data_IF_919447339208
#
_entry.id   IF_919447339208
#
_cell.length_a   1.000
_cell.length_b   1.000
_cell.length_c   1.000
_cell.angle_alpha   90.00
_cell.angle_beta   90.00
_cell.angle_gamma   90.00
#
_symmetry.space_group_name_H-M   'P 1'
#
loop_
_entity.id
_entity.type
_entity.pdbx_description
1 polymer ?
#
# COMPACT_ATOMS: atom_id res chain seq x y z
N UNK A 1 19.10 8.19 8.53
CA UNK A 1 19.58 7.61 8.00
C UNK A 1 19.55 8.08 6.48
N UNK A 2 20.25 7.75 5.71
CA UNK A 2 19.39 8.14 4.02
C UNK A 2 19.30 6.35 3.55
N UNK A 3 17.98 6.09 3.33
CA UNK A 3 17.24 5.21 3.28
C UNK A 3 17.92 4.51 1.67
N UNK A 4 18.48 3.24 1.37
CA UNK A 4 19.17 3.17 0.59
C UNK A 4 17.81 2.62 -0.28
N UNK A 5 16.91 2.79 0.05
CA UNK A 5 15.56 2.41 -0.69
C UNK A 5 14.90 3.42 -1.35
N UNK A 6 15.11 5.11 -0.99
CA UNK A 6 15.02 6.12 -1.55
C UNK A 6 16.08 6.71 -2.49
N UNK A 7 16.99 6.09 -1.94
CA UNK A 7 18.39 6.94 -2.52
C UNK A 7 18.04 6.08 -4.15
N UNK A 8 17.62 4.84 -3.98
CA UNK A 8 18.03 4.09 -5.40
C UNK A 8 16.75 5.12 -6.43
N UNK A 9 15.14 5.21 -5.88
CA UNK A 9 14.16 5.76 -6.39
C UNK A 9 14.73 6.91 -7.20
N UNK A 10 15.50 7.62 -6.00
CA UNK A 10 15.93 9.27 -6.41
C UNK A 10 17.22 9.35 -7.25
N UNK A 11 17.71 8.44 -7.13
CA UNK A 11 19.06 8.13 -8.47
C UNK A 11 18.72 8.85 -9.82
N UNK A 12 19.80 9.21 -10.32
CA UNK A 12 19.74 10.18 -11.98
C UNK A 12 19.03 9.01 -13.29
N UNK A 13 19.05 7.67 -12.69
CA UNK A 13 19.26 6.60 -13.42
C UNK A 13 17.59 6.84 -13.16
N UNK A 14 16.41 7.12 -12.20
CA UNK A 14 15.48 7.01 -11.91
C UNK A 14 14.98 5.58 -12.09
N UNK A 15 15.45 4.47 -11.42
CA UNK A 15 15.06 2.88 -11.64
C UNK A 15 13.52 2.58 -11.33
N UNK A 16 13.08 1.79 -12.07
CA UNK A 16 11.91 1.15 -11.81
C UNK A 16 11.77 0.04 -10.61
N UNK A 17 11.08 0.12 -9.81
CA UNK A 17 10.95 -1.26 -8.10
C UNK A 17 9.81 -1.63 -8.65
N UNK A 18 10.06 -3.12 -8.35
CA UNK A 18 8.83 -4.02 -8.80
C UNK A 18 8.87 -4.34 -7.28
N UNK A 19 7.74 -4.22 -6.79
CA UNK A 19 6.94 -5.16 -5.53
C UNK A 19 6.61 -6.40 -6.08
N UNK A 20 6.31 -6.73 -5.13
CA UNK A 20 5.89 -8.26 -4.70
C UNK A 20 4.41 -8.62 -5.64
N UNK A 21 3.78 -9.60 -5.21
CA UNK A 21 2.32 -9.87 -5.78
C UNK A 21 1.28 -10.18 -4.37
N UNK A 22 -0.17 -10.52 -4.60
CA UNK A 22 -0.80 -11.04 -3.25
C UNK A 22 -0.28 -12.05 -2.71
N UNK A 23 0.20 -11.86 -1.53
CA UNK A 23 0.32 -12.80 -0.29
C UNK A 23 -1.09 -14.11 -0.17
N UNK A 24 -2.52 -13.05 -0.05
CA UNK A 24 -3.78 -14.09 -0.04
C UNK A 24 -3.86 -14.89 -1.22
N UNK A 25 -3.80 -14.40 -2.08
CA UNK A 25 -3.96 -14.95 -3.72
C UNK A 25 -3.20 -16.48 -3.42
N UNK A 26 -1.48 -15.88 -3.17
CA UNK A 26 -0.46 -16.93 -3.06
C UNK A 26 -0.58 -18.08 -1.90
N UNK A 27 -1.44 -17.67 -0.87
CA UNK A 27 -1.05 -18.67 0.09
C UNK A 27 -2.55 -19.20 -0.14
N UNK A 28 -4.06 -19.22 -0.64
CA UNK A 28 -4.92 -19.68 -1.46
C UNK A 28 -4.42 -21.01 -2.14
N UNK A 29 -3.29 -20.84 -3.18
CA UNK A 29 -3.00 -22.03 -3.69
C UNK A 29 -1.94 -23.04 -3.30
N UNK A 30 -1.91 -23.22 -1.88
CA UNK A 30 -0.80 -24.15 -1.34
C UNK A 30 -1.74 -25.20 -0.57
N UNK A 31 -3.57 -24.70 -0.90
CA UNK A 31 -4.46 -25.79 -0.18
C UNK A 31 -4.12 -25.92 1.26
N UNK A 32 -4.24 -24.76 2.24
CA UNK A 32 -3.81 -24.81 3.36
C UNK A 32 -5.53 -25.43 4.30
N UNK A 33 -5.23 -26.17 5.30
CA UNK A 33 -6.44 -26.53 5.99
C UNK A 33 -6.65 -25.74 7.34
N UNK A 34 -7.51 -25.89 7.86
CA UNK A 34 -7.82 -25.19 9.35
C UNK A 34 -6.88 -26.07 10.26
N UNK A 35 -6.12 -26.94 10.02
CA UNK A 35 -4.63 -27.33 11.09
C UNK A 35 -3.75 -26.67 11.03
N UNK A 36 -3.21 -25.75 9.73
CA UNK A 36 -2.36 -25.37 9.15
C UNK A 36 -2.00 -23.91 9.73
N UNK A 37 -3.41 -23.62 9.99
CA UNK A 37 -4.24 -22.17 10.70
C UNK A 37 -4.05 -22.22 11.98
N UNK A 38 -4.07 -23.37 12.70
CA UNK A 38 -3.39 -23.59 14.22
C UNK A 38 -5.41 -23.87 14.74
N UNK A 39 -6.16 -24.44 13.63
CA UNK A 39 -7.80 -25.10 14.04
C UNK A 39 -8.69 -23.94 13.49
N UNK A 40 -9.85 -24.70 13.33
CA UNK A 40 -11.14 -23.53 12.57
C UNK A 40 -11.29 -22.32 12.92
N UNK A 41 -11.05 -22.18 13.99
CA UNK A 41 -11.58 -20.61 14.71
C UNK A 41 -10.33 -19.81 14.00
N UNK A 42 -9.55 -19.37 13.48
CA UNK A 42 -8.11 -18.89 13.12
C UNK A 42 -8.65 -19.03 11.33
N UNK A 43 -8.81 -20.33 11.22
CA UNK A 43 -9.02 -20.18 9.23
C UNK A 43 -9.59 -19.14 8.49
N UNK A 44 -8.81 -19.00 7.60
CA UNK A 44 -9.05 -17.15 7.02
C UNK A 44 -7.97 -16.29 8.12
N UNK A 45 -7.22 -16.33 8.82
CA UNK A 45 -6.27 -15.70 9.58
C UNK A 45 -4.78 -15.61 9.04
N UNK A 46 -4.52 -14.98 7.65
CA UNK A 46 -2.98 -15.55 7.29
C UNK A 46 -2.17 -15.14 7.89
N UNK A 47 -2.34 -13.84 9.24
CA UNK A 47 -1.46 -13.39 9.75
C UNK A 47 -0.95 -13.91 10.81
N UNK A 48 -1.71 -14.83 11.68
CA UNK A 48 -1.71 -16.00 12.38
C UNK A 48 -0.70 -17.02 11.35
N UNK A 49 -0.68 -17.49 10.37
CA UNK A 49 0.65 -18.22 9.64
C UNK A 49 1.76 -18.11 9.68
N UNK A 50 2.13 -16.76 10.24
CA UNK A 50 3.81 -16.73 10.43
C UNK A 50 3.92 -17.53 12.03
N UNK A 51 2.92 -17.57 12.80
CA UNK A 51 3.32 -18.51 13.92
C UNK A 51 3.06 -20.12 13.95
N UNK A 52 1.87 -20.07 13.14
CA UNK A 52 1.87 -21.93 12.37
C UNK A 52 2.57 -22.54 11.87
N UNK A 53 2.26 -22.02 10.84
CA UNK A 53 3.02 -22.21 9.55
C UNK A 53 4.05 -21.56 8.41
N UNK A 54 4.73 -20.88 9.19
CA UNK A 54 5.81 -20.15 8.68
C UNK A 54 6.28 -20.18 6.78
N UNK A 55 6.46 -21.44 7.25
CA UNK A 55 6.95 -22.15 5.78
C UNK A 55 6.25 -21.27 4.67
N UNK A 56 4.69 -21.49 5.02
CA UNK A 56 3.77 -21.01 3.57
C UNK A 56 4.02 -19.56 3.24
N UNK A 57 3.76 -18.78 4.59
CA UNK A 57 4.48 -17.24 3.91
C UNK A 57 5.76 -17.28 3.70
N UNK A 58 6.87 -18.14 4.21
CA UNK A 58 8.24 -17.77 3.47
C UNK A 58 8.20 -18.41 2.03
N UNK A 59 7.47 -19.23 1.68
CA UNK A 59 7.45 -19.84 0.50
C UNK A 59 6.73 -18.94 -1.10
N UNK A 60 5.65 -17.79 -0.20
CA UNK A 60 5.32 -16.74 -1.04
C UNK A 60 6.53 -16.02 -1.03
N UNK A 61 7.31 -15.38 -0.02
CA UNK A 61 8.36 -14.44 -0.41
C UNK A 61 8.82 -14.68 -1.14
N UNK A 62 9.66 -16.02 -1.38
CA UNK A 62 10.85 -16.54 -2.18
C UNK A 62 10.40 -16.70 -3.63
N UNK A 63 8.62 -17.14 -3.61
CA UNK A 63 8.58 -17.20 -5.30
C UNK A 63 8.90 -15.70 -5.95
N UNK A 64 8.12 -14.79 -5.30
CA UNK A 64 8.11 -13.52 -5.81
C UNK A 64 9.57 -13.01 -5.95
N UNK A 65 10.97 -13.22 -4.82
CA UNK A 65 11.71 -12.80 -5.12
C UNK A 65 12.33 -13.86 -6.36
N UNK A 66 12.28 -15.03 -6.25
CA UNK A 66 13.04 -15.56 -7.35
C UNK A 66 12.45 -15.21 -8.54
N UNK A 67 11.20 -15.03 -8.96
CA UNK A 67 10.17 -13.77 -9.76
C UNK A 67 11.02 -12.73 -10.27
N UNK A 68 11.97 -12.15 -9.28
CA UNK A 68 12.40 -10.86 -9.39
C UNK A 68 12.32 -9.76 -8.96
N UNK A 69 11.20 -9.55 -8.20
CA UNK A 69 10.69 -8.57 -6.99
C UNK A 69 11.76 -8.11 -6.14
N UNK A 70 11.79 -6.54 -6.79
CA UNK A 70 12.56 -5.82 -5.63
C UNK A 70 12.33 -5.59 -4.19
N UNK A 71 10.96 -5.25 -3.82
CA UNK A 71 10.93 -5.49 -2.49
C UNK A 71 9.33 -6.53 -2.65
N UNK A 72 9.55 -7.04 -1.44
CA UNK A 72 8.53 -7.69 -0.73
C UNK A 72 7.69 -6.77 0.76
N UNK A 73 6.63 -7.52 0.51
CA UNK A 73 5.30 -7.24 1.93
C UNK A 73 5.54 -7.88 2.66
N UNK A 74 5.28 -7.46 3.72
CA UNK A 74 5.12 -8.64 4.87
C UNK A 74 3.64 -8.86 4.70
N UNK A 75 3.23 -10.29 5.55
CA UNK A 75 1.96 -10.74 5.85
C UNK A 75 1.22 -9.61 6.86
N UNK A 76 1.08 -8.88 7.04
CA UNK A 76 0.41 -8.07 8.40
C UNK A 76 -0.67 -7.20 7.77
N UNK A 77 -1.16 -7.12 6.61
CA UNK A 77 -2.20 -6.38 6.03
C UNK A 77 -3.39 -6.23 7.11
N UNK A 78 -3.62 -7.45 7.63
CA UNK A 78 -4.73 -7.25 9.27
C UNK A 78 -4.16 -7.39 10.02
N UNK A 79 -3.00 -6.78 10.33
CA UNK A 79 -2.09 -7.06 11.38
C UNK A 79 -2.74 -5.95 12.78
N UNK A 80 -3.59 -5.44 12.79
CA UNK A 80 -3.99 -4.41 14.14
C UNK A 80 -4.43 -5.63 14.74
N UNK A 81 -4.34 -4.96 16.24
CA UNK A 81 -5.31 -5.57 17.11
C UNK A 81 -6.42 -5.72 17.16
N UNK A 82 -7.27 -4.53 16.58
CA UNK A 82 -8.37 -4.59 15.60
C UNK A 82 -9.23 -5.21 15.24
N UNK A 83 -8.61 -5.87 14.08
CA UNK A 83 -8.92 -7.50 12.91
C UNK A 83 -8.10 -8.28 13.83
N UNK A 84 -7.62 -8.56 14.17
CA UNK A 84 -6.97 -9.72 15.43
C UNK A 84 -8.11 -10.25 16.08
N UNK A 85 -8.58 -8.88 16.61
CA UNK A 85 -9.59 -9.63 18.22
C UNK A 85 -10.85 -10.14 16.93
N UNK A 86 -10.97 -10.14 16.04
CA UNK A 86 -11.93 -11.20 15.47
C UNK A 86 -11.88 -12.61 15.24
N UNK A 87 -10.51 -12.77 16.00
CA UNK A 87 -10.10 -14.71 16.25
C UNK A 87 -9.61 -14.30 17.02
N UNK A 88 -9.73 -13.51 18.13
CA UNK A 88 -9.19 -13.37 19.90
C UNK A 88 -7.98 -13.82 19.90
N UNK A 89 -7.04 -12.91 19.17
CA UNK A 89 -5.64 -12.54 18.65
C UNK A 89 -5.23 -11.74 19.11
N UNK A 90 -6.38 -10.54 19.62
CA UNK A 90 -5.59 -8.88 19.99
C UNK A 90 -4.25 -8.80 20.73
N UNK A 91 -4.17 -9.34 21.50
CA UNK A 91 -3.27 -9.65 22.17
C UNK A 91 -1.61 -10.34 21.78
N UNK A 92 -1.81 -10.60 20.50
CA UNK A 92 -0.94 -10.98 19.65
C UNK A 92 -0.23 -9.46 18.69
N UNK A 93 -0.72 -8.92 18.72
CA UNK A 93 -0.50 -8.03 17.51
C UNK A 93 0.67 -7.53 17.18
N UNK A 94 1.82 -7.29 18.51
CA UNK A 94 2.78 -6.81 17.71
C UNK A 94 3.67 -7.97 17.79
N UNK A 95 3.23 -9.11 18.54
CA UNK A 95 4.67 -10.28 18.00
C UNK A 95 3.85 -11.04 16.55
N UNK A 96 3.02 -10.54 16.10
CA UNK A 96 2.68 -11.12 15.05
C UNK A 96 3.39 -10.37 14.16
N UNK A 97 2.83 -9.31 13.89
CA UNK A 97 3.64 -8.07 12.39
C UNK A 97 5.14 -8.43 13.07
N UNK A 98 5.67 -8.39 14.49
CA UNK A 98 7.32 -8.37 14.41
C UNK A 98 7.87 -9.61 13.73
N UNK A 99 7.53 -10.57 14.14
CA UNK A 99 7.62 -11.83 13.44
C UNK A 99 7.52 -12.36 11.67
N UNK A 100 6.20 -11.75 11.50
CA UNK A 100 6.23 -11.44 9.80
C UNK A 100 7.14 -10.95 9.51
N UNK A 101 7.66 -9.30 10.02
CA UNK A 101 8.69 -8.26 9.44
C UNK A 101 9.94 -9.49 9.14
N UNK A 102 10.39 -10.44 10.45
CA UNK A 102 11.43 -11.16 10.51
C UNK A 102 11.78 -12.07 9.46
N UNK A 103 10.34 -12.70 9.24
CA UNK A 103 10.45 -13.77 8.55
C UNK A 103 10.82 -12.99 6.92
N UNK A 104 10.05 -12.21 6.58
CA UNK A 104 10.62 -11.24 5.39
C UNK A 104 11.44 -10.86 5.07
N UNK A 105 12.23 -10.22 6.00
CA UNK A 105 13.89 -10.02 6.35
C UNK A 105 14.93 -11.13 6.07
N UNK A 106 14.33 -12.11 6.56
CA UNK A 106 14.90 -13.32 6.71
C UNK A 106 14.97 -14.36 5.22
N UNK A 107 13.89 -13.78 4.44
CA UNK A 107 13.92 -14.97 2.88
C UNK A 107 14.74 -13.30 1.79
N UNK A 108 14.44 -12.13 2.24
CA UNK A 108 14.78 -11.28 1.68
C UNK A 108 16.55 -11.46 1.47
N UNK A 109 17.42 -11.51 2.74
CA UNK A 109 18.71 -11.41 2.43
C UNK A 109 19.12 -12.48 1.88
N UNK A 110 18.09 -13.73 1.74
CA UNK A 110 18.94 -14.87 0.60
C UNK A 110 18.74 -14.35 -1.00
N UNK A 111 18.17 -13.46 -1.41
CA UNK A 111 18.01 -12.89 -2.73
C UNK A 111 18.97 -11.60 -2.80
N UNK A 112 19.60 -10.96 -1.53
CA UNK A 112 19.71 -9.28 -1.90
C UNK A 112 21.01 -9.31 -1.70
N UNK A 113 21.81 -8.49 -2.68
CA UNK A 113 23.41 -8.74 -3.43
C UNK A 113 23.71 -6.51 -3.31
N UNK A 114 25.17 -6.83 -2.95
CA UNK A 114 25.11 -5.14 -3.76
C UNK A 114 24.41 -4.53 -4.63
N UNK A 115 24.27 -5.01 -5.44
CA UNK A 115 23.96 -4.86 -6.97
C UNK A 115 22.70 -5.07 -6.66
N UNK A 116 21.88 -5.77 -6.55
CA UNK A 116 20.38 -6.19 -6.53
C UNK A 116 20.09 -6.21 -5.22
N UNK A 117 20.07 -5.26 -4.36
CA UNK A 117 19.09 -5.31 -2.75
C UNK A 117 17.58 -5.55 -2.96
N UNK A 118 17.80 -6.35 -1.89
CA UNK A 118 16.24 -6.45 -1.81
C UNK A 118 15.65 -5.73 -0.60
N UNK A 119 14.28 -5.49 -0.70
CA UNK A 119 13.36 -4.56 0.49
C UNK A 119 12.40 -5.01 0.80
N UNK A 120 12.20 -5.06 2.49
CA UNK A 120 10.77 -5.43 3.37
C UNK A 120 9.82 -4.24 3.30
N UNK A 121 8.87 -4.15 2.71
CA UNK A 121 7.62 -3.25 3.16
C UNK A 121 6.97 -3.58 4.36
N UNK A 122 6.72 -2.73 4.89
CA UNK A 122 5.91 -3.22 6.14
C UNK A 122 4.25 -2.84 6.00
N UNK A 123 3.41 -3.70 5.79
CA UNK A 123 1.96 -3.72 4.99
C UNK A 123 1.61 -3.14 6.15
N UNK A 124 0.40 -2.27 6.37
CA UNK A 124 -0.58 -1.51 7.04
C UNK A 124 -1.82 -1.46 6.29
N UNK A 125 -2.57 -2.18 6.44
CA UNK A 125 -3.85 -2.17 5.81
C UNK A 125 -5.19 -1.62 6.50
N UNK A 126 -5.94 -1.11 5.69
CA UNK A 126 -7.43 -0.17 6.61
C UNK A 126 -8.27 -0.75 7.50
N UNK A 127 -7.86 -2.03 7.46
CA UNK A 127 -8.94 -2.81 8.65
C UNK A 127 -9.95 -2.78 8.25
N UNK A 128 -11.06 -3.19 9.33
CA UNK A 128 -12.55 -3.62 9.42
C UNK A 128 -13.64 -2.32 9.48
N UNK A 129 -12.97 -1.54 9.81
CA UNK A 129 -13.79 -0.73 10.78
C UNK A 129 -13.17 0.70 10.00
N UNK A 130 -14.29 2.03 9.26
CA UNK A 130 -14.11 3.16 8.92
C UNK A 130 -14.52 4.33 9.80
N UNK A 131 -13.23 4.94 10.11
CA UNK A 131 -13.54 5.93 11.35
C UNK A 131 -14.46 7.19 10.75
N UNK A 132 -14.25 7.42 9.98
CA UNK A 132 -15.33 8.46 8.43
C UNK A 132 -17.22 8.18 9.05
N UNK A 133 -17.32 6.82 9.05
CA UNK A 133 -18.42 6.37 9.41
C UNK A 133 -19.01 6.11 11.14
N UNK A 134 -18.07 6.71 11.79
CA UNK A 134 -18.20 6.45 12.71
C UNK A 134 -18.26 4.81 13.72
N UNK A 135 -17.41 3.87 12.75
CA UNK A 135 -17.30 2.41 13.25
C UNK A 135 -16.44 2.72 14.36
N UNK A 136 -15.48 3.57 14.73
CA UNK A 136 -14.40 3.37 15.49
C UNK A 136 -13.96 4.94 15.58
N UNK A 137 -13.69 5.52 17.03
CA UNK A 137 -13.07 6.78 17.23
C UNK A 137 -11.28 6.85 16.62
N UNK A 138 -11.02 7.92 16.09
CA UNK A 138 -9.57 8.26 16.02
C UNK A 138 -8.34 7.89 16.40
N UNK A 139 -8.63 8.07 18.29
CA UNK A 139 -7.60 7.40 19.17
C UNK A 139 -7.88 6.36 19.16
N UNK A 140 -8.51 5.01 19.49
CA UNK A 140 -8.76 3.84 19.39
C UNK A 140 -7.89 3.60 18.14
N UNK A 141 -8.53 3.67 16.84
CA UNK A 141 -7.57 3.35 15.51
C UNK A 141 -6.13 3.82 15.14
N UNK A 142 -5.62 4.61 15.80
CA UNK A 142 -4.23 5.40 16.04
C UNK A 142 -3.39 4.59 16.74
N UNK A 143 -4.39 3.84 18.09
CA UNK A 143 -3.12 3.65 18.81
C UNK A 143 -2.76 2.15 18.29
N UNK A 144 -3.90 1.36 17.78
CA UNK A 144 -3.95 -0.03 17.08
C UNK A 144 -2.53 0.18 15.90
N UNK A 145 -2.16 1.07 15.09
CA UNK A 145 -1.68 1.30 14.51
C UNK A 145 -0.27 2.24 15.04
N UNK A 146 -0.18 1.86 15.90
CA UNK A 146 1.02 2.21 16.51
C UNK A 146 2.19 1.34 16.98
N UNK A 147 0.72 0.53 17.75
CA UNK A 147 1.44 -1.12 17.88
C UNK A 147 1.91 -1.88 16.84
N UNK A 148 0.83 -2.26 15.78
CA UNK A 148 1.59 -2.67 14.62
C UNK A 148 3.02 -1.93 13.85
N UNK A 149 3.01 -0.54 14.01
CA UNK A 149 4.06 0.25 13.18
C UNK A 149 5.41 0.41 14.09
N UNK A 150 4.93 0.14 15.68
CA UNK A 150 6.73 -0.26 16.18
C UNK A 150 6.68 -1.89 16.15
N UNK A 151 5.54 -2.80 16.12
CA UNK A 151 6.35 -3.99 15.65
C UNK A 151 7.10 -4.42 14.51
N UNK A 152 6.62 -3.79 13.54
CA UNK A 152 7.23 -3.55 11.69
C UNK A 152 8.43 -3.39 12.29
N UNK A 153 8.56 -1.76 13.01
CA UNK A 153 9.98 -0.86 12.87
C UNK A 153 10.85 -1.95 13.59
N UNK A 154 10.64 -2.98 14.46
CA UNK A 154 11.73 -3.78 15.39
C UNK A 154 12.15 -4.74 14.94
N UNK A 155 10.74 -5.48 14.06
CA UNK A 155 11.22 -6.53 12.82
C UNK A 155 12.36 -6.27 12.31
N UNK A 156 12.60 -4.73 11.58
CA UNK A 156 13.56 -4.52 10.88
C UNK A 156 12.91 -4.03 9.34
N UNK A 157 11.60 -3.81 9.23
CA UNK A 157 11.07 -3.43 7.64
C UNK A 157 12.17 -2.11 6.89
N UNK A 158 12.38 -2.19 5.79
CA UNK A 158 13.06 -1.51 5.05
C UNK A 158 12.29 -0.10 4.91
N UNK A 159 11.00 -0.07 4.80
CA UNK A 159 9.82 1.28 4.36
C UNK A 159 8.48 0.36 5.36
N UNK A 160 7.64 1.60 5.59
CA UNK A 160 6.29 1.06 5.27
C UNK A 160 5.13 1.63 4.42
N UNK A 161 4.38 0.74 4.22
CA UNK A 161 3.53 0.72 2.64
C UNK A 161 1.92 0.65 4.14
N UNK A 162 1.36 2.00 4.04
CA UNK A 162 -0.10 2.02 3.86
C UNK A 162 -1.23 1.68 2.95
N UNK A 163 -1.81 0.60 2.94
CA UNK A 163 -2.59 0.00 1.18
C UNK A 163 -3.77 0.01 1.53
N UNK A 164 -4.46 0.07 0.35
CA UNK A 164 -5.61 -0.48 0.46
C UNK A 164 -6.75 0.49 0.80
N UNK A 165 -6.02 1.82 1.21
CA UNK A 165 -6.71 2.52 1.84
C UNK A 165 -8.33 3.16 1.58
N UNK A 166 -9.29 3.13 2.19
CA UNK A 166 -10.78 3.30 1.62
C UNK A 166 -11.17 4.74 2.23
N UNK A 167 -10.78 5.22 3.22
CA UNK A 167 -11.32 6.31 4.18
C UNK A 167 -9.54 7.48 4.33
N UNK A 168 -10.21 8.43 4.00
CA UNK A 168 -9.20 9.63 4.68
C UNK A 168 -8.69 9.65 6.03
N UNK A 169 -9.75 9.59 6.67
CA UNK A 169 -9.54 9.61 7.91
C UNK A 169 -8.58 8.40 8.72
N UNK A 170 -8.88 7.09 8.73
CA UNK A 170 -8.09 5.81 8.69
C UNK A 170 -6.40 6.40 8.23
N UNK A 171 -6.23 6.73 6.82
CA UNK A 171 -5.06 7.32 6.56
C UNK A 171 -4.17 8.43 7.41
N UNK A 172 -4.81 9.38 7.96
CA UNK A 172 -4.29 10.07 8.89
C UNK A 172 -3.54 9.10 10.21
N UNK A 173 -5.09 8.79 10.06
CA UNK A 173 -4.48 7.89 11.77
C UNK A 173 -3.15 7.03 11.73
N UNK A 174 -3.03 6.24 10.97
CA UNK A 174 -2.03 5.10 10.27
C UNK A 174 -0.57 6.27 10.16
N UNK A 175 -0.63 7.31 9.33
CA UNK A 175 0.32 8.35 9.48
C UNK A 175 0.65 8.65 10.49
N UNK A 176 -0.69 8.86 11.38
CA UNK A 176 0.13 9.82 12.73
C UNK A 176 0.75 8.86 13.66
N UNK A 177 0.46 7.57 13.50
CA UNK A 177 1.05 6.64 14.46
C UNK A 177 2.21 6.23 14.05
N UNK A 178 2.87 6.30 12.58
CA UNK A 178 4.31 5.86 12.24
C UNK A 178 5.05 7.03 12.48
N UNK A 179 4.20 8.07 12.21
CA UNK A 179 5.77 9.53 12.88
C UNK A 179 5.63 9.65 14.55
N UNK A 180 4.71 8.99 15.29
CA UNK A 180 5.04 9.31 16.30
C UNK A 180 5.86 8.01 16.67
N UNK A 181 6.05 6.57 15.98
CA UNK A 181 6.47 5.44 15.78
C UNK A 181 8.27 6.00 15.62
N UNK A 182 8.35 6.51 14.78
CA UNK A 182 9.43 7.31 13.99
C UNK A 182 10.54 8.49 15.06
N UNK A 183 9.47 9.43 15.79
CA UNK A 183 9.59 10.41 16.39
C UNK A 183 10.70 9.22 17.86
N UNK A 184 9.57 8.29 18.38
CA UNK A 184 9.80 7.57 19.62
C UNK A 184 11.89 6.87 19.59
N UNK A 185 11.69 6.49 18.19
CA UNK A 185 12.68 6.04 17.49
C UNK A 185 14.08 6.37 17.29
N UNK A 186 13.87 7.32 16.81
CA UNK A 186 14.98 8.43 16.89
C UNK A 186 15.73 7.85 15.18
N UNK A 187 14.63 7.50 14.30
CA UNK A 187 14.97 7.38 13.23
C UNK A 187 13.55 7.20 12.06
N UNK A 188 13.77 7.82 11.16
CA UNK A 188 12.75 7.74 10.33
C UNK A 188 13.16 6.61 8.92
N UNK A 189 11.51 6.02 8.59
CA UNK A 189 12.20 5.34 7.33
C UNK A 189 11.12 5.54 5.93
N UNK A 190 11.28 5.44 4.98
CA UNK A 190 10.60 5.91 3.98
C UNK A 190 8.89 5.30 4.24
N UNK A 191 8.31 6.07 3.45
CA UNK A 191 6.40 5.86 3.97
C UNK A 191 6.11 5.82 2.40
N UNK A 192 5.26 5.09 2.27
CA UNK A 192 4.30 4.66 0.85
C UNK A 192 2.98 4.93 1.81
N UNK A 193 2.41 5.37 0.71
CA UNK A 193 0.26 5.55 0.83
C UNK A 193 0.29 5.11 -0.68
N UNK A 194 -0.57 4.21 -0.45
CA UNK A 194 -1.24 3.44 -1.62
C UNK A 194 -3.19 3.22 -1.23
N UNK A 195 -3.47 3.78 -2.18
CA UNK A 195 -5.39 4.42 -1.80
C UNK A 195 -5.74 3.42 -2.83
N UNK A 196 -7.27 2.89 -2.23
CA UNK A 196 -8.09 2.02 -3.27
C UNK A 196 -9.25 3.28 -3.91
N UNK A 197 -9.39 3.05 -5.31
CA UNK A 197 -9.89 3.99 -6.05
C UNK A 197 -11.26 2.78 -6.66
N UNK A 198 -12.62 2.96 -6.31
CA UNK A 198 -13.64 1.76 -6.48
C UNK A 198 -13.77 2.29 -8.20
N UNK A 199 -14.68 1.21 -8.46
CA UNK A 199 -15.20 1.15 -10.02
C UNK A 199 -16.19 3.01 -10.51
N UNK A 200 -16.51 3.13 -9.66
CA UNK A 200 -17.28 4.44 -9.16
C UNK A 200 -16.23 5.99 -9.53
N UNK A 201 -14.77 5.89 -9.44
CA UNK A 201 -14.01 6.58 -9.56
C UNK A 201 -13.24 7.23 -8.51
N UNK A 202 -13.95 7.01 -7.27
CA UNK A 202 -13.81 7.63 -6.08
C UNK A 202 -13.13 6.08 -4.83
N UNK A 203 -12.70 6.85 -3.55
CA UNK A 203 -12.84 5.62 -2.89
C UNK A 203 -13.66 5.56 -2.47
N UNK A 204 -14.23 4.49 -1.63
CA UNK A 204 -15.00 3.85 -0.56
C UNK A 204 -15.92 4.89 0.09
N UNK A 205 -15.35 5.49 0.55
CA UNK A 205 -15.95 7.07 1.24
C UNK A 205 -16.66 8.09 0.69
N UNK A 206 -16.63 8.09 -0.76
CA UNK A 206 -16.54 9.05 -1.45
C UNK A 206 -15.54 10.00 -2.24
N UNK A 207 -14.39 9.74 -1.57
CA UNK A 207 -13.60 10.60 -1.85
C UNK A 207 -12.49 10.52 -3.00
N UNK A 208 -12.24 11.73 -3.83
CA UNK A 208 -11.68 11.74 -5.38
C UNK A 208 -10.51 11.77 -5.23
N UNK A 209 -10.20 11.39 -6.15
CA UNK A 209 -8.26 11.29 -6.24
C UNK A 209 -7.50 13.10 -6.16
N UNK A 210 -8.56 14.01 -6.24
CA UNK A 210 -7.87 15.17 -6.49
C UNK A 210 -7.94 15.58 -4.83
N UNK A 211 -8.87 15.40 -3.69
CA UNK A 211 -8.53 15.60 -2.32
C UNK A 211 -7.86 14.67 -1.65
N UNK A 212 -7.46 13.82 -2.51
CA UNK A 212 -6.30 12.55 -1.66
C UNK A 212 -5.27 13.01 -1.85
N UNK A 213 -4.69 13.64 -2.75
CA UNK A 213 -3.52 14.68 -3.33
C UNK A 213 -3.31 15.86 -2.36
N UNK A 214 -4.43 16.74 -2.37
CA UNK A 214 -4.18 18.18 -1.73
C UNK A 214 -4.37 17.66 -0.29
N UNK A 215 -4.94 16.76 0.38
CA UNK A 215 -4.79 16.24 1.61
C UNK A 215 -3.54 15.55 2.43
N UNK A 216 -3.36 14.83 1.25
CA UNK A 216 -1.71 14.20 1.32
C UNK A 216 -0.69 15.04 0.96
N UNK A 217 -1.03 16.21 0.79
CA UNK A 217 0.19 16.96 0.28
C UNK A 217 1.12 17.41 1.65
N UNK A 218 0.56 17.09 2.79
CA UNK A 218 1.00 18.13 3.71
C UNK A 218 1.23 17.08 4.75
N UNK A 219 1.35 15.29 4.33
CA UNK A 219 2.40 14.64 5.48
C UNK A 219 3.33 14.28 5.06
N UNK A 220 4.30 13.84 5.66
CA UNK A 220 5.54 13.66 5.12
C UNK A 220 5.94 12.23 4.55
N UNK A 221 5.44 12.06 3.57
CA UNK A 221 5.11 11.22 2.93
C UNK A 221 6.29 11.14 1.74
N UNK A 222 6.67 9.79 1.39
CA UNK A 222 7.98 9.50 0.28
C UNK A 222 6.78 9.27 -1.15
N UNK A 223 6.01 8.29 -1.19
CA UNK A 223 5.03 7.47 -2.72
C UNK A 223 3.83 7.45 -2.01
N UNK A 224 3.01 8.27 -3.80
CA UNK A 224 1.63 8.03 -3.11
C UNK A 224 1.83 7.37 -4.81
N UNK A 225 0.49 6.63 -4.36
CA UNK A 225 -0.27 5.70 -5.69
C UNK A 225 -1.39 4.67 -4.95
N UNK A 226 -1.78 3.72 -5.91
CA UNK A 226 -3.03 3.20 -5.81
C UNK A 226 -2.52 1.50 -6.00
N UNK A 227 -3.37 1.18 -4.99
CA UNK A 227 -3.88 -0.33 -5.47
C UNK A 227 -4.89 -1.19 -5.35
N UNK A 228 -5.00 -2.20 -5.70
CA UNK A 228 -6.84 -3.16 -5.52
C UNK A 228 -7.33 -2.74 -6.18
N UNK A 229 -8.50 -3.29 -6.02
CA UNK A 229 -10.12 -2.85 -6.24
C UNK A 229 -10.50 -3.09 -7.96
N UNK A 230 -9.47 -2.81 -8.43
CA UNK A 230 -9.71 -2.72 -10.30
C UNK A 230 -8.39 -3.13 -11.01
N UNK A 231 -8.60 -3.46 -12.32
CA UNK A 231 -7.40 -3.56 -13.25
C UNK A 231 -6.44 -2.04 -13.57
N UNK A 232 -5.47 -2.24 -14.73
CA UNK A 232 -4.88 -0.87 -14.49
C UNK A 232 -5.63 0.31 -15.80
N UNK A 233 -6.69 -0.83 -16.37
CA UNK A 233 -7.62 0.23 -17.04
C UNK A 233 -8.36 1.19 -16.51
N UNK A 234 -8.73 1.00 -15.35
CA UNK A 234 -9.53 1.69 -14.56
C UNK A 234 -8.73 2.43 -13.25
N UNK A 235 -7.37 2.31 -13.52
CA UNK A 235 -6.82 3.00 -12.67
C UNK A 235 -5.84 3.89 -13.43
N UNK A 236 -6.23 3.71 -14.73
CA UNK A 236 -5.34 4.96 -15.67
C UNK A 236 -5.48 6.40 -15.61
N UNK A 237 -7.43 6.78 -15.18
CA UNK A 237 -7.29 8.61 -15.03
C UNK A 237 -6.82 8.89 -13.62
N UNK A 238 -6.41 7.80 -12.40
CA UNK A 238 -6.58 8.60 -11.43
C UNK A 238 -4.74 8.34 -11.54
N UNK A 239 -4.02 7.36 -12.25
CA UNK A 239 -2.73 7.64 -12.22
C UNK A 239 -2.10 8.87 -12.70
N UNK A 240 -3.02 9.14 -14.11
CA UNK A 240 -2.65 10.15 -15.04
C UNK A 240 -3.07 11.16 -13.70
N UNK A 241 -3.60 11.78 -13.33
CA UNK A 241 -3.90 12.41 -12.34
C UNK A 241 -2.96 12.90 -11.46
N UNK A 242 -2.22 11.99 -10.94
CA UNK A 242 -1.06 11.86 -9.56
C UNK A 242 0.23 11.77 -10.52
N UNK A 243 -0.15 11.56 -11.92
CA UNK A 243 1.75 12.47 -12.68
C UNK A 243 1.24 13.15 -12.91
N UNK A 244 0.44 14.46 -12.88
CA UNK A 244 0.27 15.83 -13.41
C UNK A 244 0.46 16.82 -12.06
N UNK A 245 -0.05 16.09 -11.26
CA UNK A 245 -0.52 16.90 -9.93
C UNK A 245 0.02 16.24 -8.46
N UNK A 246 0.69 15.33 -8.67
CA UNK A 246 1.52 14.87 -6.87
C UNK A 246 2.76 15.14 -6.89
N UNK A 247 3.00 15.66 -5.92
CA UNK A 247 4.14 16.13 -6.08
C UNK A 247 5.64 14.80 -5.76
N UNK A 248 4.85 13.26 -5.12
CA UNK A 248 5.47 12.58 -4.71
C UNK A 248 5.82 11.28 -5.64
N UNK A 249 6.86 10.25 -5.77
CA UNK A 249 6.74 9.45 -6.24
C UNK A 249 5.33 8.53 -6.52
N UNK A 250 5.42 8.14 -7.74
CA UNK A 250 4.15 7.35 -7.84
C UNK A 250 4.38 6.01 -8.44
N UNK A 251 3.38 5.68 -7.15
CA UNK A 251 2.89 3.89 -7.38
C UNK A 251 1.65 3.19 -8.17
N UNK A 252 2.06 2.12 -8.79
CA UNK A 252 0.55 1.76 -9.09
C UNK A 252 0.62 0.25 -9.09
N UNK A 253 -0.45 -0.59 -8.32
CA UNK A 253 -0.11 -1.90 -7.70
C UNK A 253 -1.57 -2.33 -8.30
N UNK A 254 -1.96 -2.89 -9.59
CA UNK A 254 -3.31 -3.15 -9.56
C UNK A 254 -3.62 -4.81 -9.36
N UNK A 255 -4.73 -4.88 -9.40
CA UNK A 255 -5.23 -6.43 -9.53
C UNK A 255 -4.83 -6.90 -11.34
N UNK A 256 -4.96 -8.15 -10.64
CA UNK A 256 -4.77 -9.10 -11.96
C UNK A 256 -6.28 -9.10 -13.01
N UNK A 257 -6.69 -7.68 -13.20
CA UNK A 257 -7.82 -7.62 -13.80
C UNK A 257 -9.32 -7.30 -12.75
N UNK A 258 -10.17 -6.94 -13.06
CA UNK A 258 -11.42 -7.01 -12.44
C UNK A 258 -12.00 -8.27 -11.96
N UNK A 259 -12.63 -8.67 -10.71
CA UNK A 259 -12.62 -10.05 -10.18
C UNK A 259 -13.90 -10.65 -11.05
N UNK A 260 -13.98 -11.63 -11.58
CA UNK A 260 -15.61 -12.37 -11.88
C UNK A 260 -15.19 -13.28 -10.74
N UNK A 261 -16.85 -13.55 -9.96
CA UNK A 261 -17.44 -14.93 -9.59
C UNK A 261 -17.36 -15.78 -10.37
N UNK A 262 -16.74 -16.84 -9.98
CA UNK A 262 -16.44 -18.37 -10.91
C UNK A 262 -16.49 -18.93 -9.69
N UNK A 263 -18.01 -19.85 -9.70
CA UNK A 263 -18.27 -20.78 -8.75
C UNK A 263 -18.12 -20.54 -6.90
N UNK A 264 -18.51 -19.33 -7.03
CA UNK A 264 -17.96 -19.34 -5.72
C UNK A 264 -16.71 -18.14 -5.29
N UNK A 265 -15.99 -18.64 -6.14
CA UNK A 265 -14.18 -17.75 -6.13
C UNK A 265 -13.90 -16.82 -7.02
N UNK A 266 -13.25 -16.04 -6.36
CA UNK A 266 -12.79 -15.06 -7.35
C UNK A 266 -11.52 -15.04 -8.26
N UNK A 267 -12.13 -14.93 -9.89
CA UNK A 267 -11.20 -15.51 -10.70
C UNK A 267 -10.82 -13.68 -11.63
N UNK A 268 -9.21 -13.81 -11.70
CA UNK A 268 -8.69 -12.85 -12.21
C UNK A 268 -8.48 -13.05 -13.93
N UNK A 269 -8.51 -12.29 -14.74
CA UNK A 269 -8.50 -12.62 -15.98
C UNK A 269 -7.22 -11.85 -17.16
N UNK A 270 -6.60 -11.29 -16.16
CA UNK A 270 -6.12 -10.03 -16.67
C UNK A 270 -4.27 -10.86 -16.93
N UNK A 271 -4.21 -11.70 -17.65
CA UNK A 271 -2.44 -12.21 -18.39
C UNK A 271 -1.34 -11.17 -17.95
N UNK A 272 -0.22 -12.56 -17.42
CA UNK A 272 1.20 -11.35 -17.27
C UNK A 272 1.70 -10.49 -18.30
N UNK A 273 1.49 -10.77 -19.50
CA UNK A 273 2.11 -9.92 -20.60
C UNK A 273 0.41 -8.84 -20.52
N UNK A 274 -0.31 -8.95 -20.36
CA UNK A 274 -1.21 -8.30 -20.42
C UNK A 274 -0.93 -6.54 -19.43
N UNK A 275 -1.06 -7.03 -18.44
CA UNK A 275 -0.59 -6.70 -17.07
C UNK A 275 0.68 -5.80 -17.24
N UNK A 276 1.77 -6.63 -17.89
CA UNK A 276 3.38 -5.57 -18.10
C UNK A 276 2.96 -4.70 -19.21
N UNK A 277 1.97 -4.95 -20.25
CA UNK A 277 1.91 -4.23 -21.30
C UNK A 277 1.44 -2.34 -20.61
N UNK A 278 0.49 -2.69 -20.22
CA UNK A 278 -0.28 -1.37 -19.08
C UNK A 278 0.73 -0.87 -18.08
N UNK A 279 0.96 -1.79 -17.38
CA UNK A 279 2.79 -0.76 -16.60
C UNK A 279 3.23 -0.56 -17.05
N UNK A 280 4.01 -0.62 -18.05
CA UNK A 280 4.93 0.19 -19.04
C UNK A 280 4.31 1.17 -19.79
N UNK A 281 3.45 1.36 -20.24
CA UNK A 281 2.23 2.26 -20.46
C UNK A 281 2.44 3.79 -19.12
N UNK A 282 2.12 3.11 -18.05
CA UNK A 282 2.34 3.90 -16.72
C UNK A 282 3.57 4.73 -16.54
N UNK A 283 4.69 3.49 -16.47
CA UNK A 283 6.07 4.29 -16.54
C UNK A 283 6.70 5.18 -17.46
N UNK A 284 6.07 4.69 -18.94
CA UNK A 284 6.99 5.29 -19.62
C UNK A 284 6.46 7.21 -20.08
N UNK A 285 4.77 6.79 -20.14
CA UNK A 285 4.39 8.13 -20.56
C UNK A 285 3.36 8.82 -19.43
N UNK A 286 3.45 8.14 -18.11
CA UNK A 286 3.15 8.69 -16.66
C UNK A 286 4.39 8.92 -15.46
N UNK A 287 4.85 8.24 -15.62
CA UNK A 287 6.48 8.37 -14.82
C UNK A 287 6.30 7.58 -13.54
N UNK A 288 5.53 6.07 -13.57
CA UNK A 288 5.20 5.77 -12.39
C UNK A 288 6.61 5.15 -12.17
N UNK A 289 7.13 4.95 -10.65
CA UNK A 289 8.75 4.56 -10.86
C UNK A 289 8.72 3.53 -9.47
N UNK A 290 7.14 3.00 -9.01
CA UNK A 290 7.00 1.62 -8.50
C UNK A 290 6.00 1.14 -8.62
N UNK A 291 5.95 -0.26 -9.57
CA UNK A 291 5.44 -0.96 -9.91
C UNK A 291 5.54 -2.34 -9.50
N UNK A 292 4.05 -3.21 -9.53
CA UNK A 292 3.60 -4.25 -8.66
C UNK A 292 2.52 -4.80 -9.31
N UNK A 293 2.20 -5.90 -8.26
CA UNK A 293 0.82 -6.63 -8.12
C UNK A 293 -0.38 -6.43 -7.30
N UNK A 294 -1.15 -6.68 -7.13
CA UNK A 294 -2.52 -6.85 -5.94
C UNK A 294 -3.06 -7.90 -6.04
N UNK A 295 -4.25 -8.76 -5.70
CA UNK A 295 -5.05 -9.53 -5.87
C UNK A 295 -5.29 -10.11 -7.62
N UNK A 296 -5.11 -11.14 -7.46
CA UNK A 296 -4.67 -11.97 -8.53
C UNK A 296 -3.73 -12.41 -9.15
N UNK A 297 -2.74 -11.76 -8.71
CA UNK A 297 -1.28 -11.44 -9.30
C UNK A 297 -0.74 -12.85 -8.57
N UNK A 298 0.14 -13.37 -9.19
CA UNK A 298 1.31 -14.65 -8.77
C UNK A 298 2.59 -14.58 -9.71
N UNK A 299 4.19 -15.14 -8.87
CA UNK A 299 4.60 -15.15 -9.16
C UNK A 299 5.20 -14.58 -11.33
N UNK A 300 4.71 -15.88 -12.19
CA UNK A 300 4.54 -15.09 -13.33
C UNK A 300 4.36 -13.50 -13.40
N UNK A 301 3.41 -12.80 -13.39
CA UNK A 301 3.27 -11.46 -13.70
C UNK A 301 4.04 -10.88 -13.19
N UNK A 302 4.41 -11.04 -12.04
CA UNK A 302 6.07 -10.23 -11.49
C UNK A 302 7.01 -10.09 -12.14
N UNK A 303 7.00 -11.83 -12.18
CA UNK A 303 8.68 -11.91 -13.46
C UNK A 303 8.56 -11.49 -14.83
N UNK A 304 7.30 -11.25 -15.64
CA UNK A 304 6.94 -10.25 -16.83
C UNK A 304 7.57 -8.79 -16.47
N UNK A 305 6.71 -8.14 -14.91
CA UNK A 305 7.83 -7.18 -14.99
C UNK A 305 9.07 -6.78 -14.29
N UNK A 306 9.56 -7.50 -13.86
CA UNK A 306 10.99 -7.63 -13.38
C UNK A 306 12.27 -8.07 -14.67
N UNK A 307 11.64 -8.37 -15.91
CA UNK A 307 12.03 -8.66 -17.45
C UNK A 307 12.79 -7.83 -17.70
N UNK A 308 12.12 -6.64 -17.31
CA UNK A 308 11.91 -5.24 -18.09
C UNK A 308 11.95 -4.14 -17.38
N UNK A 309 12.04 -4.09 -16.61
CA UNK A 309 11.91 -2.89 -15.23
C UNK A 309 13.45 -2.12 -15.54
N UNK A 310 14.57 -3.34 -15.56
CA UNK A 310 16.07 -1.87 -15.50
C UNK A 310 15.96 -1.49 -17.15
N UNK A 311 15.16 -1.70 -18.46
CA UNK A 311 15.04 -0.99 -19.47
C UNK A 311 14.26 -0.16 -19.93
N UNK A 312 13.24 -0.22 -18.77
CA UNK A 312 12.00 0.77 -18.65
C UNK A 312 12.39 2.20 -18.12
N UNK A 313 12.72 3.27 -18.88
CA UNK A 313 12.52 4.74 -18.37
C UNK A 313 11.58 5.46 -17.57
N UNK A 314 11.20 6.01 -16.66
CA UNK A 314 10.23 7.04 -16.45
C UNK A 314 9.99 7.98 -17.18
N UNK A 315 8.67 8.40 -17.31
CA UNK A 315 8.75 9.70 -17.63
C UNK A 315 9.08 10.78 -16.39
N UNK A 316 10.04 11.78 -17.37
CA UNK A 316 10.05 12.91 -16.02
C UNK A 316 9.01 13.76 -15.82
N UNK A 317 8.33 13.68 -14.54
CA UNK A 317 7.12 14.11 -13.88
C UNK A 317 7.50 15.89 -13.90
N UNK A 318 7.12 17.26 -14.45
CA UNK A 318 6.35 17.99 -13.83
C UNK A 318 5.30 18.33 -13.16
N UNK A 319 4.99 17.96 -11.84
CA UNK A 319 3.63 17.96 -11.78
C UNK A 319 3.27 19.58 -10.90
N UNK A 320 2.16 20.13 -11.33
CA UNK A 320 2.18 20.95 -10.86
C UNK A 320 0.79 20.93 -9.58
N UNK A 321 1.11 21.67 -8.47
CA UNK A 321 0.12 21.40 -7.34
C UNK A 321 -0.71 22.53 -7.07
N UNK A 322 -2.55 22.68 -7.53
CA UNK A 322 -3.03 23.87 -7.54
C UNK A 322 -3.67 23.56 -5.80
N UNK A 323 -2.83 25.10 -5.51
CA UNK A 323 -3.22 25.17 -4.04
C UNK A 323 -4.96 25.48 -3.95
N UNK A 324 -5.42 24.61 -3.11
CA UNK A 324 -6.70 24.05 -2.88
C UNK A 324 -6.94 24.36 -1.59
N UNK A 325 -8.15 23.84 -0.76
CA UNK A 325 -9.30 23.52 0.02
C UNK A 325 -9.37 22.15 0.06
N UNK A 326 -9.77 21.27 0.46
CA UNK A 326 -10.13 20.09 0.25
C UNK A 326 -11.08 19.44 1.46
N UNK A 327 -12.64 18.99 0.86
CA UNK A 327 -13.48 18.22 1.63
C UNK A 327 -12.82 16.92 1.76
N UNK A 328 -13.86 16.31 2.58
CA UNK A 328 -13.59 14.44 1.92
C UNK A 328 -14.04 14.22 0.96
N UNK A 329 -14.58 14.62 0.08
CA UNK A 329 -14.73 14.27 -1.33
C UNK A 329 -13.96 14.72 -2.81
N UNK A 330 -14.38 16.33 -2.49
CA UNK A 330 -13.12 17.11 -3.18
C UNK A 330 -12.78 18.05 -3.06
N UNK A 331 -11.83 19.04 -4.10
CA UNK A 331 -11.09 19.88 -3.65
C UNK A 331 -12.11 21.25 -4.10
N UNK A 332 -11.55 22.50 -3.49
CA UNK A 332 -11.89 23.67 -4.23
C UNK A 332 -11.05 24.67 -3.98
N UNK A 333 -10.10 24.89 -5.56
CA UNK A 333 -9.19 25.90 -5.97
C UNK A 333 -9.40 27.15 -5.15
N UNK A 334 -8.09 27.47 -4.60
CA UNK A 334 -8.23 28.70 -4.03
C UNK A 334 -8.20 30.07 -4.97
N UNK A 335 -7.83 29.61 -6.30
CA UNK A 335 -7.83 30.71 -7.50
C UNK A 335 -9.22 30.17 -8.31
N UNK A 336 -10.13 30.92 -8.91
CA UNK A 336 -11.03 30.57 -9.76
C UNK A 336 -10.88 32.00 -10.66
N UNK A 337 -11.12 31.58 -12.17
CA UNK A 337 -10.79 32.23 -12.93
C UNK A 337 -12.18 33.39 -13.58
N UNK A 338 -13.37 33.14 -13.03
CA UNK A 338 -14.87 33.43 -13.47
C UNK A 338 -15.21 33.82 -12.26
N UNK A 339 -15.16 33.47 -10.73
CA UNK A 339 -15.55 34.27 -9.22
C UNK A 339 -14.23 34.37 -8.33
N UNK A 340 -15.07 35.38 -7.18
CA UNK A 340 -14.30 35.14 -5.83
C UNK A 340 -14.74 33.75 -5.24
N UNK A 341 -13.54 33.21 -4.81
CA UNK A 341 -13.84 32.72 -3.48
C UNK A 341 -14.59 32.77 -1.81
N UNK A 342 -15.36 32.74 -1.78
CA UNK A 342 -15.77 32.92 -0.26
C UNK A 342 -15.70 32.17 0.78
N UNK A 343 -15.69 32.61 1.38
CA UNK A 343 -14.45 32.04 2.46
C UNK A 343 -15.65 32.22 3.93
N UNK A 344 -16.43 31.35 4.12
CA UNK A 344 -17.45 31.27 5.33
C UNK A 344 -16.40 30.83 6.76
N UNK A 345 -15.97 31.70 7.74
CA UNK A 345 -15.24 31.57 8.44
C UNK A 345 -16.25 31.10 9.90
N UNK A 346 -15.69 30.46 10.07
CA UNK A 346 -16.50 29.74 11.61
C UNK A 346 -15.70 29.70 12.93
N UNK A 347 -14.74 31.01 12.48
CA UNK A 347 -13.53 30.94 14.12
C UNK A 347 -15.08 31.90 14.70
N UNK A 348 -15.69 31.62 15.97
CA UNK A 348 -16.51 32.57 16.51
C UNK A 348 -16.73 32.80 18.39
N UNK A 349 -16.43 32.98 18.95
CA UNK A 349 -15.97 33.18 20.61
C UNK A 349 -17.06 32.73 21.07
N UNK A 350 -18.76 32.70 20.32
CA UNK A 350 -19.62 32.52 21.37
C UNK A 350 -20.33 31.13 20.78
N UNK A 351 -19.70 30.09 19.60
CA UNK A 351 -19.99 29.13 18.95
C UNK A 351 -21.05 29.40 17.66
N UNK A 352 -20.64 28.29 16.60
CA UNK A 352 -21.60 28.66 15.76
C UNK A 352 -22.21 26.95 15.49
#
# INVERSE_FOLDING_TARGET
>A
MNSLFLSRLQSPERPVLVFDGAMGTNLQTQNLTAEDFGGAQYEGCNEYLVHTKPEAVAKVHHDFLAAGADVIETDTFGGTSIVLAEYDLADKAYYLNKTAAELAKTVAAEFSTPEKPRFVAGSIGPGTKLPTLGHIDFDTMKAAYVEQAEALFDGGVDLFIVETCQDVLQIKAALNAIEEVFAKKGDRRPLMVSVTMETMGTMLVGTEINAVVTILERFPIDILGLNCATGPDLMKPHIKYLSEHSPFIVSCIPNAGLPENVGGQAHYRLTPMELRMSLMHFVEDLGVQVIGGCCGTRPEHIQQMAEIASSLKPKQRQPELEPAAASIYTTQPYDQDNSFLIVGERLNASGS
#
